data_IF_883230766019
#
_entry.id   IF_883230766019
#
_cell.length_a   1.000
_cell.length_b   1.000
_cell.length_c   1.000
_cell.angle_alpha   90.00
_cell.angle_beta   90.00
_cell.angle_gamma   90.00
#
_symmetry.space_group_name_H-M   'P 1'
#
loop_
_entity.id
_entity.type
_entity.pdbx_description
1 polymer ?
#
# COMPACT_ATOMS: atom_id res chain seq x y z
N UNK A 1 20.27 -9.57 -8.30
CA UNK A 1 20.46 -8.89 -7.22
C UNK A 1 19.30 -7.67 -7.51
N UNK A 2 17.82 -8.02 -6.78
CA UNK A 2 17.04 -6.85 -6.74
C UNK A 2 16.91 -6.80 -5.25
N UNK A 3 17.49 -5.28 -4.56
CA UNK A 3 17.37 -4.19 -3.84
C UNK A 3 15.98 -4.21 -3.70
N UNK A 4 15.80 -4.11 -2.03
CA UNK A 4 14.36 -3.58 -1.36
C UNK A 4 14.53 -2.22 -1.24
N UNK A 5 14.89 -1.55 -2.66
CA UNK A 5 14.38 -0.20 -2.65
C UNK A 5 12.72 0.38 -3.03
N UNK A 6 12.18 -1.07 -3.58
CA UNK A 6 11.05 -0.41 -4.38
C UNK A 6 9.46 -0.51 -3.79
N UNK A 7 9.40 -0.44 -2.93
CA UNK A 7 8.60 -0.46 -1.83
C UNK A 7 7.60 1.24 -1.57
N UNK A 8 8.35 2.09 -1.90
CA UNK A 8 8.41 3.43 -2.46
C UNK A 8 8.68 3.82 -3.84
N UNK A 9 8.72 3.03 -4.98
CA UNK A 9 8.73 3.40 -5.99
C UNK A 9 7.36 3.17 -6.54
N UNK A 10 6.98 4.26 -7.47
CA UNK A 10 5.46 3.84 -8.39
C UNK A 10 6.13 3.04 -9.46
N UNK A 11 4.96 2.28 -9.39
CA UNK A 11 4.88 1.52 -10.61
C UNK A 11 3.87 2.23 -11.68
N UNK A 12 5.14 2.10 -13.06
CA UNK A 12 4.13 2.60 -14.56
C UNK A 12 3.28 1.29 -14.73
N UNK A 13 2.62 1.82 -15.84
CA UNK A 13 1.77 0.80 -16.53
C UNK A 13 2.42 -0.27 -17.12
N UNK A 14 4.08 -0.43 -17.85
CA UNK A 14 4.57 -1.37 -17.99
C UNK A 14 5.23 -1.85 -17.44
N UNK A 15 5.55 -1.47 -15.94
CA UNK A 15 6.10 -2.55 -14.87
C UNK A 15 4.23 -3.37 -14.19
N UNK A 16 3.05 -2.53 -14.35
CA UNK A 16 1.90 -3.39 -13.67
C UNK A 16 1.54 -4.35 -14.91
N UNK A 17 1.74 -4.42 -16.16
CA UNK A 17 1.06 -5.04 -17.16
C UNK A 17 1.98 -6.79 -17.08
N UNK A 18 3.41 -6.39 -16.71
CA UNK A 18 4.12 -7.67 -16.07
C UNK A 18 3.56 -8.31 -14.78
N UNK A 19 3.20 -7.70 -14.10
CA UNK A 19 2.99 -7.84 -12.33
C UNK A 19 1.24 -8.66 -12.46
N UNK A 20 0.70 -8.29 -13.61
CA UNK A 20 -0.58 -8.56 -13.30
C UNK A 20 -0.46 -9.88 -14.31
N UNK A 21 0.23 -9.75 -15.62
CA UNK A 21 0.24 -10.82 -16.60
C UNK A 21 -0.89 -10.51 -17.54
N UNK A 22 -0.77 -9.20 -17.76
CA UNK A 22 -2.43 -8.55 -18.46
C UNK A 22 -2.00 -7.60 -19.75
N UNK A 23 -2.41 -7.17 -20.81
CA UNK A 23 -2.00 -6.42 -21.70
C UNK A 23 -2.21 -5.32 -21.42
N UNK A 24 -1.12 -4.02 -22.20
CA UNK A 24 -1.38 -2.76 -21.39
C UNK A 24 -3.07 -2.28 -21.80
N UNK A 25 -4.08 -2.76 -22.59
CA UNK A 25 -5.15 -2.39 -23.01
C UNK A 25 -6.14 -3.08 -21.58
N UNK A 26 -5.61 -3.83 -21.19
CA UNK A 26 -6.22 -4.16 -19.88
C UNK A 26 -5.82 -3.49 -18.71
N UNK A 27 -4.98 -3.03 -18.61
CA UNK A 27 -4.68 -1.83 -17.16
C UNK A 27 -5.05 -0.66 -17.34
N UNK A 28 -5.23 -0.38 -19.22
CA UNK A 28 -5.91 0.95 -18.88
C UNK A 28 -7.44 0.70 -18.60
N UNK A 29 -7.97 -0.41 -18.45
CA UNK A 29 -9.72 -0.73 -18.67
C UNK A 29 -9.67 -1.06 -17.05
N UNK A 30 -8.88 -1.36 -16.30
CA UNK A 30 -8.64 -1.47 -14.86
C UNK A 30 -8.77 -0.08 -14.51
N UNK A 31 -7.63 0.66 -14.88
CA UNK A 31 -7.90 1.83 -14.14
C UNK A 31 -8.73 2.55 -13.71
N UNK A 32 -9.04 3.10 -12.90
CA UNK A 32 -9.85 4.02 -12.19
C UNK A 32 -9.48 5.45 -12.70
N UNK A 33 -10.06 5.46 -14.07
CA UNK A 33 -9.67 6.92 -15.09
C UNK A 33 -11.09 7.37 -15.36
N UNK A 34 -11.41 8.78 -15.32
CA UNK A 34 -12.47 9.63 -16.52
C UNK A 34 -12.01 11.29 -17.05
N UNK A 35 -12.49 10.71 -17.83
CA UNK A 35 -12.12 11.69 -18.72
C UNK A 35 -12.86 13.64 -18.69
N UNK A 36 -13.30 13.47 -17.70
CA UNK A 36 -13.72 14.94 -17.15
C UNK A 36 -13.10 15.10 -15.69
N UNK A 37 -12.88 14.11 -14.89
CA UNK A 37 -12.04 14.38 -14.15
C UNK A 37 -11.15 13.50 -13.59
N UNK A 38 -9.79 14.60 -13.68
CA UNK A 38 -8.39 13.81 -13.54
C UNK A 38 -7.95 13.06 -12.21
N UNK A 39 -8.74 13.49 -11.29
CA UNK A 39 -8.48 11.97 -10.07
C UNK A 39 -9.88 11.58 -9.66
N UNK A 40 -10.44 10.98 -10.13
CA UNK A 40 -11.85 9.94 -9.33
C UNK A 40 -11.47 9.86 -7.99
N UNK A 41 -12.85 9.79 -7.39
CA UNK A 41 -12.69 9.62 -6.30
C UNK A 41 -12.20 7.77 -5.87
N UNK A 42 -11.79 6.82 -4.85
CA UNK A 42 -11.29 5.92 -4.86
C UNK A 42 -12.42 5.41 -5.24
N UNK A 43 -12.07 3.68 -6.01
CA UNK A 43 -13.15 2.86 -6.28
C UNK A 43 -12.57 1.20 -6.22
N UNK A 44 -13.31 0.67 -5.29
CA UNK A 44 -12.52 -0.17 -4.48
C UNK A 44 -12.48 -1.89 -5.91
N UNK A 45 -13.30 -1.56 -6.83
CA UNK A 45 -13.40 -2.64 -8.24
C UNK A 45 -12.16 -2.27 -9.18
N UNK A 46 -11.92 -0.88 -8.86
CA UNK A 46 -10.81 -0.81 -9.98
C UNK A 46 -9.50 -0.48 -9.66
N UNK A 47 -8.06 -0.47 -10.67
CA UNK A 47 -7.13 0.16 -9.96
C UNK A 47 -7.02 1.45 -9.73
N UNK A 48 -6.82 1.97 -8.94
CA UNK A 48 -6.43 3.27 -8.67
C UNK A 48 -4.90 4.10 -9.02
N UNK A 49 -5.28 4.83 -9.69
CA UNK A 49 -3.81 5.36 -10.05
C UNK A 49 -3.42 6.19 -8.83
N UNK A 50 -2.21 6.46 -8.85
CA UNK A 50 -1.13 7.96 -7.82
C UNK A 50 -2.26 9.03 -8.39
N UNK A 51 -2.31 10.49 -7.34
CA UNK A 51 -2.73 11.84 -8.05
C UNK A 51 -1.75 12.41 -8.71
N UNK A 52 -2.29 12.26 -10.03
CA UNK A 52 -1.90 13.22 -10.80
C UNK A 52 -2.19 14.98 -11.19
N UNK A 53 -1.04 15.81 -11.26
CA UNK A 53 -1.28 17.23 -11.26
C UNK A 53 -1.90 18.16 -12.35
N UNK A 54 -1.64 16.63 -14.02
CA UNK A 54 -1.77 17.30 -15.30
C UNK A 54 -2.40 16.22 -15.84
N UNK A 55 -2.98 16.37 -17.04
CA UNK A 55 -3.61 15.16 -17.90
C UNK A 55 -2.88 14.46 -18.54
N UNK A 56 -1.57 14.89 -19.19
CA UNK A 56 -0.45 14.65 -19.44
C UNK A 56 0.46 13.83 -18.63
N UNK A 57 0.32 13.78 -17.64
CA UNK A 57 1.63 12.59 -17.07
C UNK A 57 0.68 11.50 -16.62
N UNK A 58 1.55 10.32 -17.03
CA UNK A 58 1.25 9.02 -17.28
C UNK A 58 1.05 8.88 -15.47
N UNK A 59 0.12 7.58 -16.18
CA UNK A 59 -0.47 6.63 -14.81
C UNK A 59 0.49 5.96 -14.24
N UNK A 60 0.47 6.16 -12.90
CA UNK A 60 1.48 5.43 -12.23
C UNK A 60 0.59 4.91 -11.03
N UNK A 61 1.27 3.93 -10.06
CA UNK A 61 0.00 3.26 -9.42
C UNK A 61 1.31 2.69 -8.47
N UNK A 62 0.62 2.49 -6.67
CA UNK A 62 1.44 2.66 -5.90
C UNK A 62 1.59 0.49 -5.83
N UNK A 63 2.51 -0.34 -5.49
CA UNK A 63 2.89 -1.38 -5.18
C UNK A 63 1.71 -2.48 -4.76
N UNK A 64 1.36 -1.49 -3.35
CA UNK A 64 0.29 -2.31 -2.91
C UNK A 64 -0.90 -2.06 -3.60
N UNK A 65 -1.36 -0.89 -4.61
CA UNK A 65 -2.86 -1.07 -5.13
C UNK A 65 -2.79 -2.06 -5.88
N UNK A 66 -1.72 -2.46 -6.90
CA UNK A 66 -1.83 -3.21 -7.62
C UNK A 66 -1.64 -4.77 -6.90
N UNK A 67 -1.00 -4.74 -5.84
CA UNK A 67 -0.90 -6.14 -5.54
C UNK A 67 -2.60 -6.06 -4.43
N UNK A 68 -3.53 -5.40 -3.70
CA UNK A 68 -5.08 -5.86 -3.65
C UNK A 68 -5.64 -5.59 -4.99
N UNK A 69 -5.64 -5.15 -5.83
CA UNK A 69 -6.41 -5.05 -7.27
C UNK A 69 -6.01 -6.63 -7.85
N UNK A 70 -4.82 -7.27 -8.07
CA UNK A 70 -4.57 -8.87 -8.35
C UNK A 70 -5.14 -10.00 -7.35
N UNK A 71 -5.23 -9.67 -6.08
CA UNK A 71 -5.96 -10.44 -5.46
C UNK A 71 -7.26 -10.71 -4.80
N UNK A 72 -7.47 -9.26 -4.58
CA UNK A 72 -9.26 -9.18 -4.53
C UNK A 72 -10.09 -8.82 -5.90
N UNK A 73 -9.94 -8.47 -6.72
CA UNK A 73 -10.32 -8.68 -8.01
C UNK A 73 -10.06 -9.04 -9.02
N UNK A 74 -8.50 -9.74 -9.60
CA UNK A 74 -8.62 -10.32 -10.44
C UNK A 74 -8.27 -11.97 -9.69
N UNK A 75 -8.16 -12.34 -8.69
CA UNK A 75 -8.32 -13.63 -8.15
C UNK A 75 -6.78 -13.95 -8.62
N UNK A 76 -5.85 -13.39 -8.69
CA UNK A 76 -4.57 -13.65 -8.73
C UNK A 76 -3.90 -13.80 -7.83
N UNK A 77 -3.32 -14.51 -7.40
CA UNK A 77 -2.28 -14.67 -6.66
C UNK A 77 -0.80 -14.82 -7.38
N UNK A 78 -0.64 -13.75 -7.66
CA UNK A 78 1.17 -13.43 -7.71
C UNK A 78 2.11 -13.73 -7.09
N UNK A 79 3.02 -14.43 -7.58
CA UNK A 79 3.99 -15.51 -6.05
C UNK A 79 4.86 -14.11 -5.85
N UNK A 80 4.37 -13.00 -4.81
CA UNK A 80 5.08 -11.71 -4.37
C UNK A 80 5.96 -12.42 -3.40
N UNK A 81 7.65 -12.74 -2.89
CA UNK A 81 7.81 -12.76 -1.76
C UNK A 81 8.18 -11.20 -0.91
N UNK A 82 6.92 -10.91 -0.60
CA UNK A 82 6.72 -9.62 0.00
C UNK A 82 8.08 -9.69 1.84
N UNK A 83 8.89 -9.81 1.33
CA UNK A 83 9.90 -9.19 2.90
C UNK A 83 8.89 -8.52 3.48
N UNK A 84 8.38 -8.85 4.69
CA UNK A 84 7.78 -8.03 5.70
C UNK A 84 8.65 -7.02 5.73
N UNK A 85 7.66 -5.20 5.64
CA UNK A 85 8.47 -4.51 5.94
C UNK A 85 9.66 -4.95 7.46
N UNK A 86 11.02 -4.61 6.64
CA UNK A 86 11.94 -4.31 8.08
C UNK A 86 11.34 -3.38 9.05
N UNK A 87 10.96 -3.86 10.29
CA UNK A 87 10.62 -3.43 11.50
C UNK A 87 11.39 -1.67 11.73
N UNK A 88 10.06 -1.08 11.02
CA UNK A 88 10.33 0.39 10.96
C UNK A 88 11.01 1.23 12.23
N UNK A 89 11.68 1.67 11.96
CA UNK A 89 11.50 2.78 13.57
C UNK A 89 10.20 3.17 14.14
N UNK A 90 9.68 3.35 13.09
CA UNK A 90 8.33 3.85 13.67
C UNK A 90 7.54 2.08 14.55
N UNK A 91 7.63 1.32 13.74
CA UNK A 91 7.23 -0.14 15.09
C UNK A 91 8.28 -0.36 16.31
N UNK A 92 9.36 0.43 16.60
CA UNK A 92 10.28 0.14 17.36
C UNK A 92 9.67 0.72 18.19
N UNK A 93 9.18 2.48 17.85
CA UNK A 93 8.91 3.43 19.09
C UNK A 93 8.12 3.26 18.99
N UNK A 94 6.58 2.47 18.45
CA UNK A 94 5.26 2.11 18.93
C UNK A 94 5.16 0.52 20.37
N UNK A 95 7.01 0.32 19.84
CA UNK A 95 6.80 -1.05 20.62
C UNK A 95 7.22 -0.54 22.42
N UNK A 96 8.34 0.63 22.00
CA UNK A 96 8.79 1.42 23.07
C UNK A 96 7.12 1.99 23.90
N UNK A 97 6.45 2.93 23.14
CA UNK A 97 5.48 3.78 23.40
C UNK A 97 4.63 2.70 24.20
N UNK A 98 4.16 1.59 24.05
CA UNK A 98 3.25 0.53 24.35
C UNK A 98 4.11 0.03 25.65
N UNK A 99 5.16 -0.22 25.72
CA UNK A 99 6.21 -0.54 26.85
C UNK A 99 5.66 0.44 28.22
N UNK A 100 5.76 1.58 28.08
CA UNK A 100 5.48 2.77 28.72
C UNK A 100 4.93 2.89 29.74
N UNK A 101 3.38 2.77 28.82
CA UNK A 101 2.15 3.25 28.84
C UNK A 101 1.68 1.34 30.06
N UNK A 102 2.05 -0.04 29.71
CA UNK A 102 2.09 -0.82 30.30
C UNK A 102 2.64 -0.38 31.81
N UNK A 103 3.71 -0.08 31.65
CA UNK A 103 4.38 0.82 33.13
C UNK A 103 3.77 1.40 33.63
N UNK A 104 3.22 2.77 33.16
CA UNK A 104 2.46 3.44 33.78
C UNK A 104 0.89 3.01 34.45
N UNK A 105 0.64 1.94 33.74
CA UNK A 105 -0.50 1.05 34.10
C UNK A 105 -0.03 0.12 35.39
N UNK A 106 0.51 -0.29 35.11
CA UNK A 106 1.36 -1.11 36.56
C UNK A 106 1.39 -0.01 37.67
N UNK A 107 1.91 0.64 37.36
CA UNK A 107 2.21 1.69 38.56
C UNK A 107 0.77 2.24 39.09
N UNK A 108 -0.16 2.87 38.62
CA UNK A 108 -1.35 3.25 38.83
C UNK A 108 -2.58 1.92 39.35
N UNK A 109 -2.45 1.05 38.43
CA UNK A 109 -3.24 -0.21 39.69
C UNK A 109 -2.21 -0.57 41.01
N UNK A 110 -0.94 -0.42 40.92
CA UNK A 110 -0.21 -0.57 42.49
C UNK A 110 -0.71 0.65 43.11
N UNK A 111 -0.80 1.64 42.85
CA UNK A 111 -1.53 2.84 43.57
C UNK A 111 -3.00 2.37 44.12
N UNK A 112 -3.96 2.17 43.28
CA UNK A 112 -4.79 2.13 43.53
C UNK A 112 -5.34 0.81 44.59
N UNK A 113 -4.91 -0.43 44.41
CA UNK A 113 -4.85 -2.00 45.03
C UNK A 113 -4.01 -1.59 46.11
N UNK A 114 -3.18 -0.39 46.80
CA UNK A 114 -2.49 -0.56 48.22
C UNK A 114 -3.79 0.30 49.03
N UNK A 115 -4.86 -0.46 49.49
CA UNK A 115 -5.61 0.04 50.52
C UNK A 115 -5.23 -1.36 51.43
#
# INVERSE_FOLDING_TARGET
MGTAEDIGALLSVDAVQKYLNRSRASVYRYANTDPGNLNPPYNPTKLNPEVRRDKDEPLEFRPQEVRRFAEEILGLHPTIQVQPPEETITHDLMRQILQEMRAIRLLLEKREGGE
#
